data_IF_361982225702
#
_entry.id   IF_361982225702
#
_cell.length_a   1.000
_cell.length_b   1.000
_cell.length_c   1.000
_cell.angle_alpha   90.00
_cell.angle_beta   90.00
_cell.angle_gamma   90.00
#
_symmetry.space_group_name_H-M   'P 1'
#
loop_
_entity.id
_entity.type
_entity.pdbx_description
1 polymer ?
#
# COMPACT_ATOMS: atom_id res chain seq x y z
N UNK A 1 -6.77 -12.95 10.26
CA UNK A 1 -6.55 -13.27 8.80
C UNK A 1 -6.75 -11.78 7.42
N UNK A 2 -5.80 -12.11 7.58
CA UNK A 2 -5.15 -10.67 5.90
C UNK A 2 -5.61 -11.01 4.54
N UNK A 3 -6.72 -9.89 4.01
CA UNK A 3 -6.33 -10.01 2.79
C UNK A 3 -5.50 -10.63 1.70
N UNK A 4 -5.98 -11.11 0.80
CA UNK A 4 -5.20 -10.95 -0.70
C UNK A 4 -5.49 -9.96 -0.99
N UNK A 5 -5.39 -8.80 -0.87
CA UNK A 5 -5.27 -7.61 -1.67
C UNK A 5 -3.75 -7.19 -2.42
N UNK A 6 -3.99 -6.80 -4.03
CA UNK A 6 -2.98 -7.02 -4.62
C UNK A 6 -3.16 -5.24 -5.26
N UNK A 7 -2.66 -4.49 -4.57
CA UNK A 7 -3.29 -3.14 -5.65
C UNK A 7 -2.36 -3.27 -6.29
N UNK A 8 -2.72 -1.83 -7.90
CA UNK A 8 -2.02 -1.60 -8.61
C UNK A 8 -0.93 -0.49 -8.07
N UNK A 9 0.96 -0.67 -8.58
CA UNK A 9 1.35 0.55 -7.69
C UNK A 9 1.38 1.62 -9.16
N UNK A 10 1.89 2.93 -8.82
CA UNK A 10 2.13 3.85 -9.11
C UNK A 10 3.15 3.64 -10.47
N UNK A 11 3.88 4.31 -11.53
CA UNK A 11 4.26 4.22 -12.53
C UNK A 11 5.93 4.53 -12.41
N UNK A 12 6.46 3.31 -13.61
CA UNK A 12 8.29 3.37 -13.24
C UNK A 12 8.12 3.19 -14.92
N UNK A 13 9.21 4.25 -15.52
CA UNK A 13 9.92 3.67 -16.73
C UNK A 13 10.43 2.44 -17.20
N UNK A 14 10.29 1.36 -17.80
CA UNK A 14 10.85 0.58 -17.85
C UNK A 14 11.23 -0.45 -16.86
N UNK A 15 11.13 -2.01 -17.46
CA UNK A 15 10.55 -3.06 -17.03
C UNK A 15 11.58 -3.30 -15.61
N UNK A 16 13.16 -3.22 -16.16
CA UNK A 16 14.00 -3.52 -15.74
C UNK A 16 14.24 -2.44 -14.39
N UNK A 17 13.72 -1.15 -14.03
CA UNK A 17 14.11 -0.89 -12.61
C UNK A 17 13.39 -0.79 -11.10
N UNK A 18 12.08 -2.28 -11.41
CA UNK A 18 11.28 -2.46 -10.43
C UNK A 18 11.46 -4.25 -10.19
N UNK A 19 11.57 -4.13 -9.22
CA UNK A 19 11.59 -5.84 -8.87
C UNK A 19 10.36 -5.49 -7.43
N UNK A 20 9.80 -6.87 -7.68
CA UNK A 20 9.16 -7.56 -6.66
C UNK A 20 8.65 -8.87 -6.03
N UNK A 21 9.18 -9.41 -4.91
CA UNK A 21 8.85 -10.76 -4.22
C UNK A 21 7.87 -10.62 -2.69
N UNK A 22 7.03 -11.54 -3.11
CA UNK A 22 6.41 -12.04 -2.22
C UNK A 22 7.42 -13.10 -1.00
N UNK A 23 7.44 -12.73 0.39
CA UNK A 23 7.25 -13.02 1.10
C UNK A 23 7.16 -15.07 1.25
N UNK A 24 7.92 -15.81 1.78
CA UNK A 24 6.45 -16.72 2.11
C UNK A 24 6.36 -17.35 3.32
N UNK A 25 5.36 -18.22 3.19
CA UNK A 25 4.62 -18.41 4.99
C UNK A 25 5.39 -18.44 6.00
N UNK A 26 5.19 -17.96 7.10
CA UNK A 26 4.38 -17.56 7.72
C UNK A 26 4.03 -15.81 7.28
N UNK A 27 5.17 -15.23 6.83
CA UNK A 27 5.44 -13.77 6.96
C UNK A 27 4.72 -13.20 5.98
N UNK A 28 3.89 -13.61 5.16
CA UNK A 28 3.56 -13.01 3.84
C UNK A 28 1.37 -12.45 4.52
N UNK A 29 1.92 -13.02 6.35
CA UNK A 29 0.34 -12.68 6.75
C UNK A 29 -0.02 -10.66 7.07
N UNK A 30 1.36 -10.62 7.26
CA UNK A 30 2.12 -9.50 7.67
C UNK A 30 2.22 -8.34 6.43
N UNK A 31 3.45 -8.97 6.06
CA UNK A 31 4.19 -8.40 4.33
C UNK A 31 3.62 -8.75 3.28
N UNK A 32 2.80 -8.46 2.24
CA UNK A 32 2.36 -8.45 1.19
C UNK A 32 3.75 -8.67 0.22
N UNK A 33 4.71 -7.76 -0.17
CA UNK A 33 5.80 -7.82 -0.75
C UNK A 33 6.70 -7.11 -0.34
N UNK A 34 7.87 -7.46 -0.84
CA UNK A 34 9.37 -7.09 -0.60
C UNK A 34 9.50 -6.12 -1.93
N UNK A 35 9.63 -4.88 -2.44
CA UNK A 35 9.96 -4.60 -3.78
C UNK A 35 11.36 -3.72 -3.59
N UNK A 36 12.14 -3.76 -4.98
CA UNK A 36 13.40 -2.72 -5.40
C UNK A 36 12.73 -1.60 -6.29
N UNK A 37 13.07 -0.37 -6.52
CA UNK A 37 13.28 0.28 -7.25
C UNK A 37 14.41 1.02 -7.70
N UNK A 38 15.38 0.87 -9.10
CA UNK A 38 16.28 1.27 -9.21
C UNK A 38 16.69 2.40 -10.19
N UNK A 39 16.39 3.35 -9.83
CA UNK A 39 16.82 4.79 -10.93
C UNK A 39 17.94 4.70 -11.53
N UNK A 40 18.34 5.31 -12.83
CA UNK A 40 19.10 5.10 -13.65
C UNK A 40 19.68 6.84 -13.40
N UNK A 41 20.89 7.00 -14.16
CA UNK A 41 21.37 8.37 -14.01
C UNK A 41 20.26 9.36 -14.58
N UNK A 42 20.12 10.47 -14.26
CA UNK A 42 19.41 11.59 -14.38
C UNK A 42 17.85 11.76 -13.52
N UNK A 43 17.10 12.71 -14.13
CA UNK A 43 15.91 12.94 -13.09
C UNK A 43 14.80 11.53 -13.54
N UNK A 44 14.40 11.16 -12.78
CA UNK A 44 13.18 10.36 -12.80
C UNK A 44 12.48 10.89 -11.73
N UNK A 45 11.00 10.21 -12.28
CA UNK A 45 9.58 10.68 -11.79
C UNK A 45 8.99 9.29 -11.54
N UNK A 46 8.52 9.05 -10.27
CA UNK A 46 7.36 7.90 -9.70
C UNK A 46 6.67 8.80 -9.36
N UNK A 47 5.46 7.96 -10.26
CA UNK A 47 3.85 8.56 -9.77
C UNK A 47 3.16 7.65 -9.17
N UNK A 48 3.28 7.83 -7.49
CA UNK A 48 2.15 6.68 -6.74
C UNK A 48 1.12 7.03 -6.44
N UNK A 49 0.20 5.99 -6.31
CA UNK A 49 -1.44 6.42 -6.22
C UNK A 49 -1.98 5.43 -5.14
N UNK A 50 -3.05 6.09 -4.52
CA UNK A 50 -3.13 5.39 -3.48
C UNK A 50 -3.99 3.88 -3.68
N UNK A 51 -3.62 3.33 -2.45
CA UNK A 51 -3.10 2.03 -2.71
C UNK A 51 -4.17 1.19 -1.27
N UNK A 52 -4.10 2.23 0.08
CA UNK A 52 -4.71 1.55 1.40
C UNK A 52 -3.44 0.63 2.42
N UNK A 53 -2.14 0.80 1.50
CA UNK A 53 -1.08 -0.26 2.01
C UNK A 53 0.17 0.99 2.63
N UNK A 54 0.70 0.15 3.93
CA UNK A 54 1.90 0.80 4.32
C UNK A 54 2.94 0.57 3.83
N UNK A 55 4.13 1.40 3.13
CA UNK A 55 5.21 0.75 2.72
C UNK A 55 6.53 1.81 4.03
N UNK A 56 7.10 0.58 4.10
CA UNK A 56 8.61 0.91 4.77
C UNK A 56 9.95 1.23 3.71
N UNK A 57 10.09 2.23 3.33
CA UNK A 57 10.99 2.42 2.22
C UNK A 57 12.60 3.01 3.06
N UNK A 58 13.19 1.94 2.19
CA UNK A 58 14.82 2.57 2.52
C UNK A 58 15.65 2.57 1.57
N UNK A 59 16.35 3.84 1.40
CA UNK A 59 17.38 4.74 0.65
C UNK A 59 18.55 3.43 0.72
N UNK A 60 18.93 2.71 -0.50
CA UNK A 60 20.60 1.97 -0.48
C UNK A 60 21.29 2.57 -0.61
N UNK A 61 21.52 3.87 -0.60
CA UNK A 61 22.61 4.67 -1.08
C UNK A 61 22.92 5.48 0.47
N UNK A 62 21.67 6.08 0.93
CA UNK A 62 21.47 6.35 2.22
C UNK A 62 21.14 5.78 3.73
N UNK A 63 21.53 5.74 4.71
CA UNK A 63 21.31 5.02 6.28
C UNK A 63 20.35 5.62 6.70
N UNK A 64 20.46 7.22 6.70
CA UNK A 64 19.38 8.08 7.10
C UNK A 64 18.02 8.55 6.32
N UNK A 65 18.09 8.07 5.08
CA UNK A 65 16.92 7.82 4.87
C UNK A 65 16.08 6.67 3.85
N UNK A 66 15.33 6.55 5.57
CA UNK A 66 14.59 6.01 5.33
C UNK A 66 13.03 5.47 6.58
N UNK A 67 12.29 5.61 6.12
CA UNK A 67 10.88 6.18 6.31
C UNK A 67 9.34 5.38 6.28
N UNK A 68 8.56 5.40 6.60
CA UNK A 68 7.04 4.96 6.34
C UNK A 68 5.99 5.79 5.88
N UNK A 69 5.09 5.29 4.79
CA UNK A 69 4.83 5.78 3.84
C UNK A 69 3.00 5.35 4.24
N UNK A 70 1.98 6.14 4.87
CA UNK A 70 0.96 5.66 5.76
C UNK A 70 0.16 5.75 4.33
N UNK A 71 -1.36 5.49 3.96
CA UNK A 71 -2.14 5.66 3.07
C UNK A 71 -2.66 6.58 2.64
N UNK A 72 -2.50 7.42 2.16
CA UNK A 72 -2.75 8.55 1.28
C UNK A 72 -4.26 8.40 0.37
N UNK A 73 -4.98 9.30 0.23
CA UNK A 73 -5.71 10.21 -0.81
C UNK A 73 -5.34 10.38 -1.80
N UNK A 74 -4.60 11.40 -2.45
CA UNK A 74 -4.28 11.69 -3.69
C UNK A 74 -2.34 10.92 -4.23
N UNK A 75 -2.54 10.55 -5.66
CA UNK A 75 -1.26 10.63 -6.22
C UNK A 75 -0.43 11.89 -5.86
N UNK A 76 1.05 11.05 -5.70
CA UNK A 76 1.76 11.85 -5.22
C UNK A 76 3.19 11.39 -6.38
N UNK A 77 3.84 12.64 -6.69
CA UNK A 77 4.94 12.37 -8.20
C UNK A 77 6.60 12.55 -7.06
N UNK A 78 6.71 11.49 -6.96
CA UNK A 78 8.38 11.79 -6.51
C UNK A 78 9.45 12.09 -7.33
N UNK A 79 10.24 13.13 -7.18
CA UNK A 79 11.23 13.08 -8.28
C UNK A 79 12.28 12.96 -7.47
N UNK A 80 13.06 11.81 -8.37
CA UNK A 80 14.24 10.89 -7.86
C UNK A 80 15.44 11.86 -8.63
N UNK A 81 16.63 12.06 -8.23
CA UNK A 81 17.54 12.24 -9.04
C UNK A 81 18.66 11.07 -8.97
N UNK A 82 18.79 10.10 -9.78
CA UNK A 82 19.65 9.00 -10.00
C UNK A 82 21.21 9.30 -10.24
N UNK A 83 21.97 8.61 -9.97
CA UNK A 83 21.43 7.07 -10.08
C UNK A 83 20.89 7.06 -8.29
N UNK A 84 19.59 5.87 -8.03
CA UNK A 84 19.67 5.74 -6.57
C UNK A 84 18.71 4.45 -6.58
N UNK A 85 18.59 4.03 -5.63
CA UNK A 85 18.54 2.21 -5.16
C UNK A 85 17.16 2.48 -4.13
N UNK A 86 16.10 1.89 -4.25
CA UNK A 86 15.14 2.24 -2.62
C UNK A 86 14.62 0.78 -2.85
N UNK A 87 14.58 0.14 -1.68
CA UNK A 87 14.51 -0.82 -1.01
C UNK A 87 13.09 -1.13 -0.38
N UNK A 88 12.07 -2.07 -0.31
CA UNK A 88 10.45 -1.28 -0.25
C UNK A 88 10.05 -2.77 0.41
N UNK A 89 9.76 -2.64 1.46
CA UNK A 89 8.19 -3.48 2.57
C UNK A 89 6.94 -3.13 2.78
N UNK A 90 6.24 -3.76 1.80
CA UNK A 90 4.92 -3.48 1.52
C UNK A 90 4.02 -4.21 2.78
N UNK A 91 3.20 -3.74 3.46
CA UNK A 91 2.63 -4.27 4.11
C UNK A 91 1.10 -4.85 3.89
N UNK A 92 0.43 -5.71 4.08
CA UNK A 92 -1.26 -5.87 4.01
C UNK A 92 -1.56 -4.81 4.49
N UNK A 93 -3.15 -4.54 4.51
CA UNK A 93 -3.90 -3.89 5.46
C UNK A 93 -3.83 -4.39 6.43
N UNK A 94 -3.93 -3.69 7.55
CA UNK A 94 -3.72 -4.13 8.98
C UNK A 94 -2.13 -4.77 9.01
N UNK A 95 -1.37 -5.14 8.18
CA UNK A 95 -0.36 -6.39 8.69
C UNK A 95 0.84 -5.36 9.38
N UNK A 96 0.89 -4.31 9.21
CA UNK A 96 1.95 -3.43 9.96
C UNK A 96 2.07 -3.26 11.38
N UNK A 97 0.79 -3.56 12.07
CA UNK A 97 0.37 -3.70 13.17
C UNK A 97 1.42 -5.24 13.61
N UNK A 98 1.82 -5.90 13.04
CA UNK A 98 2.64 -6.77 13.55
C UNK A 98 4.15 -6.04 13.97
N UNK A 99 4.20 -5.11 13.19
CA UNK A 99 5.58 -4.46 13.58
C UNK A 99 5.92 -3.43 14.25
N UNK A 100 4.46 -1.98 14.21
CA UNK A 100 4.78 -1.26 14.46
C UNK A 100 3.51 -1.09 15.33
N UNK A 101 3.17 -0.63 17.30
CA UNK A 101 2.44 -0.55 18.05
C UNK A 101 1.93 0.81 17.86
N UNK A 102 2.59 1.78 17.17
CA UNK A 102 2.15 3.22 17.33
C UNK A 102 0.70 3.60 15.82
N UNK A 103 -0.23 3.78 16.59
CA UNK A 103 -1.74 3.82 15.10
C UNK A 103 -1.58 4.34 14.42
N UNK A 104 -1.87 3.92 12.93
CA UNK A 104 -1.69 5.29 12.11
C UNK A 104 -2.74 6.02 12.23
N UNK A 105 -3.27 6.69 12.91
CA UNK A 105 -4.03 7.90 13.02
C UNK A 105 -3.62 8.74 14.30
N UNK A 106 -2.17 8.29 14.62
CA UNK A 106 -1.41 9.20 15.42
C UNK A 106 0.24 9.46 14.67
N UNK A 107 0.46 8.83 13.27
CA UNK A 107 1.60 9.32 12.74
C UNK A 107 1.59 10.78 11.98
N UNK A 108 0.46 11.78 12.38
CA UNK A 108 0.62 13.10 12.27
C UNK A 108 -0.12 13.39 10.33
N UNK A 109 -0.11 14.25 10.10
CA UNK A 109 -0.53 14.38 8.90
C UNK A 109 0.85 14.77 8.10
N UNK A 110 2.29 14.25 8.42
CA UNK A 110 3.74 14.28 7.62
C UNK A 110 2.98 13.31 6.38
N UNK A 111 3.25 13.46 5.40
CA UNK A 111 3.40 12.10 4.26
C UNK A 111 4.65 10.98 4.33
N UNK A 112 5.11 11.37 5.97
CA UNK A 112 6.36 10.08 6.06
C UNK A 112 7.08 10.51 7.43
N UNK A 113 6.79 9.37 7.95
CA UNK A 113 7.26 9.12 9.55
C UNK A 113 8.92 8.58 9.52
N UNK A 114 9.55 8.82 10.26
CA UNK A 114 11.02 8.04 9.54
C UNK A 114 10.63 6.50 10.84
N UNK A 115 11.86 5.59 10.38
CA UNK A 115 11.37 4.24 10.94
C UNK A 115 11.46 4.08 12.64
N UNK A 116 12.71 4.75 12.53
CA UNK A 116 13.28 5.41 14.27
C UNK A 116 12.33 6.16 15.31
N UNK A 117 11.71 6.30 14.51
CA UNK A 117 10.16 7.11 15.66
C UNK A 117 9.01 6.45 15.91
N UNK A 118 8.47 4.81 15.06
CA UNK A 118 7.91 4.29 15.16
C UNK A 118 8.64 2.57 15.48
N UNK A 119 10.06 1.86 15.06
CA UNK A 119 10.47 0.97 16.14
C UNK A 119 11.47 1.07 16.92
N UNK A 120 11.55 0.05 17.59
CA UNK A 120 13.05 -0.29 18.47
C UNK A 120 14.23 0.22 17.53
N UNK A 121 15.23 0.81 18.09
CA UNK A 121 16.82 0.89 17.03
C UNK A 121 16.98 -0.33 16.63
N UNK A 122 17.36 -1.30 18.05
CA UNK A 122 17.82 -2.94 17.29
C UNK A 122 16.97 -3.46 15.94
N UNK A 123 15.55 -3.58 15.84
CA UNK A 123 15.00 -4.14 14.82
C UNK A 123 15.15 -3.17 13.60
N UNK A 124 15.74 -1.53 13.90
CA UNK A 124 15.75 -1.13 12.64
C UNK A 124 17.54 -1.18 12.19
N UNK A 125 18.01 -1.32 13.64
CA UNK A 125 19.63 -1.84 12.87
C UNK A 125 19.58 -3.09 12.19
N UNK A 126 18.86 -4.03 12.53
CA UNK A 126 19.12 -5.02 12.30
C UNK A 126 18.56 -5.45 10.79
N UNK A 127 17.12 -4.98 10.52
CA UNK A 127 16.90 -4.66 9.47
C UNK A 127 18.10 -3.51 8.04
N UNK A 128 18.79 -2.71 8.55
CA UNK A 128 19.83 -2.57 7.46
C UNK A 128 21.34 -2.99 7.56
N UNK A 129 21.54 -3.79 9.01
CA UNK A 129 22.67 -4.61 8.57
C UNK A 129 22.30 -5.77 7.55
N UNK A 130 21.03 -6.40 7.35
CA UNK A 130 21.34 -7.43 6.46
C UNK A 130 20.45 -7.01 4.64
N UNK A 131 20.36 -5.85 5.02
CA UNK A 131 20.00 -4.90 3.66
C UNK A 131 21.00 -4.46 2.89
N UNK A 132 21.99 -4.17 3.33
CA UNK A 132 22.79 -3.40 3.18
C UNK A 132 24.33 -4.89 3.09
N UNK A 133 24.57 -5.64 3.10
CA UNK A 133 25.31 -7.04 3.73
C UNK A 133 25.39 -7.59 2.00
N UNK A 134 23.40 -7.49 2.04
CA UNK A 134 23.30 -8.75 0.61
C UNK A 134 23.12 -8.48 -0.30
N UNK A 135 24.36 -9.15 -1.58
CA UNK A 135 24.37 -8.54 -2.74
C UNK A 135 23.29 -8.17 -3.74
N UNK A 136 22.28 -8.56 -3.42
CA UNK A 136 21.40 -9.58 -4.28
C UNK A 136 20.04 -9.12 -4.07
N UNK A 137 19.01 -8.80 -4.34
CA UNK A 137 17.57 -8.52 -4.14
C UNK A 137 17.19 -9.64 -3.45
N UNK A 138 17.07 -10.85 -4.21
CA UNK A 138 16.51 -12.13 -3.57
C UNK A 138 16.79 -12.24 -1.99
N UNK A 139 18.69 -12.49 -1.96
CA UNK A 139 18.87 -12.50 -0.66
C UNK A 139 18.62 -10.94 -0.14
N UNK A 140 18.57 -10.02 -0.01
CA UNK A 140 17.99 -8.95 0.73
C UNK A 140 16.54 -9.49 1.00
N UNK A 141 15.53 -9.95 0.16
CA UNK A 141 14.02 -10.68 0.95
C UNK A 141 14.00 -11.62 1.51
N UNK A 142 15.15 -12.67 1.15
CA UNK A 142 15.11 -13.92 2.22
C UNK A 142 16.22 -13.90 3.75
N UNK A 143 16.82 -12.96 3.47
CA UNK A 143 17.46 -12.73 5.10
C UNK A 143 16.49 -11.28 5.71
N UNK A 144 15.93 -10.56 5.43
CA UNK A 144 15.04 -9.91 6.08
C UNK A 144 13.83 -10.26 6.26
N UNK A 145 13.32 -11.49 5.47
CA UNK A 145 12.17 -12.04 5.89
C UNK A 145 12.86 -12.79 7.73
N UNK A 146 13.45 -12.97 8.05
CA UNK A 146 14.18 -13.56 9.31
C UNK A 146 13.76 -12.48 10.38
N UNK A 147 14.28 -12.07 9.95
CA UNK A 147 14.31 -10.51 10.83
C UNK A 147 12.85 -10.11 11.32
N UNK A 148 12.52 -9.77 10.29
CA UNK A 148 10.97 -9.04 10.56
C UNK A 148 10.12 -10.30 10.92
N UNK A 149 10.50 -11.19 10.83
CA UNK A 149 9.33 -12.83 11.40
C UNK A 149 9.55 -13.00 12.70
N UNK A 150 10.58 -12.58 13.38
CA UNK A 150 11.35 -12.34 14.44
C UNK A 150 11.01 -11.21 15.71
N UNK A 151 10.53 -10.03 15.02
CA UNK A 151 10.03 -8.97 15.83
C UNK A 151 8.79 -8.85 15.59
N UNK A 152 7.93 -9.34 14.37
CA UNK A 152 6.39 -9.79 13.93
C UNK A 152 5.45 -10.06 15.70
N UNK A 153 4.68 -9.69 16.12
CA UNK A 153 3.96 -9.81 17.11
C UNK A 153 2.55 -10.22 16.08
N UNK A 154 1.97 -11.03 17.35
CA UNK A 154 0.66 -11.19 17.14
C UNK A 154 -0.11 -9.64 17.80
N UNK A 155 -0.63 -8.72 16.71
CA UNK A 155 -1.73 -7.52 17.06
C UNK A 155 -2.92 -8.07 17.02
N UNK A 156 -3.36 -7.52 18.31
CA UNK A 156 -5.02 -7.55 18.66
C UNK A 156 -5.40 -6.74 17.42
N UNK A 157 -5.85 -7.06 16.48
CA UNK A 157 -6.71 -6.23 15.43
C UNK A 157 -8.10 -6.85 16.37
N UNK A 158 -9.02 -5.69 16.28
CA UNK A 158 -10.44 -6.30 16.34
C UNK A 158 -11.05 -6.74 15.83
N UNK A 159 -11.38 -8.08 15.67
CA UNK A 159 -12.01 -8.61 15.10
C UNK A 159 -13.55 -8.06 13.65
N UNK A 160 -14.07 -7.06 14.65
CA UNK A 160 -15.24 -6.28 14.04
C UNK A 160 -14.59 -5.27 12.36
N UNK A 161 -13.71 -4.66 12.61
CA UNK A 161 -12.66 -4.06 12.35
C UNK A 161 -12.58 -4.99 11.10
N UNK A 162 -11.72 -6.38 11.38
CA UNK A 162 -10.95 -6.73 10.31
C UNK A 162 -12.54 -7.50 9.66
N UNK A 163 -13.42 -7.72 9.98
CA UNK A 163 -14.52 -8.09 9.53
C UNK A 163 -15.16 -7.32 8.45
N UNK A 164 -15.17 -6.09 8.87
CA UNK A 164 -15.75 -4.33 8.08
C UNK A 164 -14.44 -4.45 6.84
N UNK A 165 -13.17 -4.83 6.92
CA UNK A 165 -12.28 -4.49 5.82
C UNK A 165 -12.81 -5.54 4.63
N UNK A 166 -12.61 -6.86 5.15
CA UNK A 166 -13.21 -8.16 4.55
C UNK A 166 -14.38 -7.59 3.69
N UNK A 167 -15.41 -7.41 4.39
CA UNK A 167 -16.60 -6.90 3.84
C UNK A 167 -16.63 -5.74 2.82
N UNK A 168 -15.61 -4.35 2.76
CA UNK A 168 -15.63 -3.22 1.97
C UNK A 168 -14.96 -4.53 0.35
N UNK A 169 -13.70 -5.13 1.02
CA UNK A 169 -12.99 -6.11 -0.36
C UNK A 169 -13.75 -6.56 -1.07
N UNK A 170 -14.68 -7.39 -0.56
CA UNK A 170 -15.21 -8.50 -1.65
C UNK A 170 -16.59 -7.50 -2.25
N UNK A 171 -16.85 -6.63 -1.54
CA UNK A 171 -18.45 -5.57 -2.29
C UNK A 171 -17.88 -4.70 -2.65
N UNK A 172 -16.65 -4.45 -3.29
CA UNK A 172 -15.87 -2.90 -3.91
C UNK A 172 -17.07 -2.65 -4.62
N UNK A 173 -17.51 -3.41 -5.70
CA UNK A 173 -18.81 -2.67 -6.82
C UNK A 173 -20.16 -1.86 -6.59
N UNK A 174 -20.06 -2.80 -4.72
CA UNK A 174 -21.16 -2.18 -4.47
C UNK A 174 -21.64 -0.60 -3.85
N UNK A 175 -22.18 0.44 -3.94
CA UNK A 175 -21.81 1.77 -3.31
C UNK A 175 -21.83 1.48 -1.79
N UNK A 176 -20.74 1.43 -1.23
CA UNK A 176 -20.63 1.11 -0.24
C UNK A 176 -21.29 1.99 0.74
N UNK A 177 -22.53 2.32 1.10
CA UNK A 177 -22.78 3.42 1.91
C UNK A 177 -22.86 2.69 3.38
N UNK A 178 -21.74 3.55 4.09
CA UNK A 178 -21.49 3.23 5.40
C UNK A 178 -22.24 4.41 6.47
N UNK A 179 -23.53 4.30 6.21
CA UNK A 179 -24.23 4.48 7.03
C UNK A 179 -24.84 3.99 8.31
N UNK A 180 -25.13 4.22 9.08
CA UNK A 180 -24.91 3.83 10.99
C UNK A 180 -25.66 2.54 10.63
N UNK A 181 -26.50 2.26 9.91
CA UNK A 181 -27.33 0.73 9.75
C UNK A 181 -26.22 -0.28 9.55
N UNK A 182 -24.91 0.12 8.13
CA UNK A 182 -24.23 -0.54 7.92
C UNK A 182 -22.90 -0.82 8.99
N UNK A 183 -23.01 -0.06 9.61
CA UNK A 183 -21.69 -0.34 10.56
C UNK A 183 -22.47 -0.97 11.80
N UNK A 184 -23.91 -1.23 12.34
CA UNK A 184 -23.90 -2.29 12.79
C UNK A 184 -24.31 -3.68 12.83
N UNK A 185 -23.94 -4.26 11.20
CA UNK A 185 -23.46 -5.41 10.84
C UNK A 185 -22.54 -5.84 11.34
N UNK A 186 -21.79 -5.44 11.77
CA UNK A 186 -20.32 -5.78 12.49
C UNK A 186 -19.92 -5.58 13.62
N UNK A 187 -21.17 -4.86 14.36
CA UNK A 187 -20.98 -4.71 16.09
C UNK A 187 -20.76 -3.91 16.19
N UNK A 188 -20.02 -2.41 15.61
CA UNK A 188 -20.04 -1.46 15.89
C UNK A 188 -21.32 0.14 15.38
N UNK A 189 -21.22 0.88 16.27
CA UNK A 189 -21.83 1.91 15.92
C UNK A 189 -20.87 2.87 14.65
N UNK A 190 -21.17 3.93 14.18
CA UNK A 190 -20.55 4.64 13.30
C UNK A 190 -19.74 5.29 13.52
N UNK A 191 -19.54 5.51 15.03
CA UNK A 191 -18.68 6.61 15.33
C UNK A 191 -17.48 5.64 15.82
N UNK A 192 -17.88 4.35 16.89
CA UNK A 192 -16.31 3.52 16.62
C UNK A 192 -15.84 3.16 15.55
N UNK A 193 -16.68 2.89 14.60
CA UNK A 193 -15.96 2.36 12.90
C UNK A 193 -15.33 3.91 12.60
N UNK A 194 -15.57 4.49 12.47
CA UNK A 194 -14.80 5.71 12.42
C UNK A 194 -13.09 6.10 13.13
N UNK A 195 -13.89 5.79 14.64
CA UNK A 195 -12.38 5.78 15.20
C UNK A 195 -11.42 4.64 14.92
N UNK A 196 -11.86 3.97 14.64
CA UNK A 196 -10.92 2.47 14.72
C UNK A 196 -10.87 2.34 13.16
N UNK A 197 -11.14 2.88 12.22
CA UNK A 197 -10.53 2.82 10.55
C UNK A 197 -9.46 3.93 10.72
N UNK A 198 -9.81 4.83 11.32
CA UNK A 198 -8.90 6.39 10.92
C UNK A 198 -7.76 5.66 11.98
N UNK A 199 -7.39 4.92 13.30
CA UNK A 199 -6.59 4.66 14.12
C UNK A 199 -5.39 3.81 13.57
N UNK A 200 -6.30 2.75 12.95
CA UNK A 200 -5.95 1.24 12.60
C UNK A 200 -5.25 1.45 10.78
N UNK A 201 -6.22 2.31 10.08
CA UNK A 201 -6.12 2.24 8.46
C UNK A 201 -5.49 3.42 8.34
N UNK A 202 -5.63 4.18 9.18
CA UNK A 202 -5.32 5.56 8.80
C UNK A 202 -6.23 6.34 7.62
N UNK A 203 -7.18 5.89 7.76
CA UNK A 203 -8.27 6.64 6.81
C UNK A 203 -9.57 6.45 7.17
N UNK A 204 -10.74 7.64 7.18
CA UNK A 204 -11.64 7.59 7.43
C UNK A 204 -12.60 6.20 6.08
N UNK A 205 -13.91 5.06 7.18
CA UNK A 205 -14.35 4.27 6.49
C UNK A 205 -14.78 4.63 4.89
N UNK A 206 -15.09 5.86 4.56
CA UNK A 206 -15.48 6.45 3.35
C UNK A 206 -14.23 6.49 2.48
N UNK A 207 -13.14 7.17 2.73
CA UNK A 207 -11.68 7.04 2.05
C UNK A 207 -11.34 5.87 1.82
N UNK A 208 -11.24 5.06 2.60
CA UNK A 208 -10.83 3.83 2.31
C UNK A 208 -11.80 2.41 1.40
N UNK A 209 -12.69 3.42 1.33
CA UNK A 209 -13.73 2.39 0.22
C UNK A 209 -13.73 2.95 -1.29
N UNK A 210 -13.61 4.27 -1.07
CA UNK A 210 -13.06 5.18 -2.82
C UNK A 210 -11.68 4.52 -2.88
N UNK A 211 -11.00 4.33 -2.27
CA UNK A 211 -9.29 3.71 -2.70
C UNK A 211 -9.62 2.35 -2.85
N UNK A 212 -10.23 1.04 -2.06
CA UNK A 212 -10.40 -0.11 -2.67
C UNK A 212 -11.22 0.04 -3.90
N UNK A 213 -12.36 1.02 -4.13
CA UNK A 213 -12.71 1.14 -5.86
C UNK A 213 -11.90 1.42 -7.10
N UNK A 214 -11.32 2.87 -6.56
CA UNK A 214 -10.25 3.27 -7.24
C UNK A 214 -9.26 2.11 -7.91
N UNK A 215 -8.73 1.19 -7.02
CA UNK A 215 -8.31 0.45 -7.01
C UNK A 215 -8.34 -1.40 -7.99
N UNK A 216 -9.70 -1.15 -7.80
CA UNK A 216 -10.37 -2.12 -8.25
C UNK A 216 -9.98 -1.48 -9.82
N UNK A 217 -11.15 -0.74 -10.14
CA UNK A 217 -10.84 0.42 -11.31
C UNK A 217 -9.53 0.19 -11.89
N UNK A 218 -9.11 0.01 -11.67
CA UNK A 218 -7.44 0.09 -12.46
C UNK A 218 -7.06 -1.45 -12.22
N UNK A 219 -7.35 -2.05 -11.73
CA UNK A 219 -6.98 -3.74 -12.29
C UNK A 219 -7.66 -4.33 -13.39
N UNK A 220 -9.50 -3.27 -13.61
CA UNK A 220 -10.16 -3.97 -14.20
C UNK A 220 -9.57 -3.25 -15.84
N UNK A 221 -9.16 -2.27 -15.74
CA UNK A 221 -8.55 -1.28 -17.03
C UNK A 221 -7.21 -2.36 -17.43
N UNK A 222 -6.66 -2.96 -16.39
CA UNK A 222 -5.52 -3.66 -16.92
C UNK A 222 -5.98 -4.85 -18.06
N UNK A 223 -6.77 -5.47 -17.38
CA UNK A 223 -7.16 -6.99 -17.72
C UNK A 223 -8.15 -7.02 -18.85
N UNK A 224 -8.83 -6.10 -19.04
CA UNK A 224 -9.57 -5.69 -20.08
C UNK A 224 -8.82 -4.83 -21.11
N UNK A 225 -8.69 -3.92 -21.28
CA UNK A 225 -8.47 -2.42 -21.93
C UNK A 225 -9.36 -1.93 -22.49
N UNK A 226 -10.90 -2.04 -21.82
CA UNK A 226 -11.85 -1.84 -22.03
C UNK A 226 -12.27 0.02 -20.89
N UNK A 227 -12.35 0.67 -21.21
CA UNK A 227 -13.08 2.35 -20.71
C UNK A 227 -14.76 2.23 -19.88
N UNK A 228 -15.37 0.79 -20.29
CA UNK A 228 -16.31 0.19 -19.77
C UNK A 228 -16.02 -0.12 -18.17
N UNK A 229 -15.15 -0.46 -17.85
CA UNK A 229 -14.78 -0.83 -16.19
C UNK A 229 -15.76 0.23 -15.02
N UNK A 230 -15.78 1.62 -15.48
CA UNK A 230 -16.50 2.16 -13.96
C UNK A 230 -18.11 1.91 -14.53
N UNK A 231 -18.82 1.44 -15.01
CA UNK A 231 -20.07 1.21 -15.09
C UNK A 231 -20.77 0.24 -13.70
N UNK A 232 -19.72 -0.51 -13.32
CA UNK A 232 -20.23 -1.60 -12.39
C UNK A 232 -19.73 -0.63 -10.69
N UNK A 233 -18.98 0.57 -10.89
CA UNK A 233 -18.32 1.04 -9.73
C UNK A 233 -18.40 2.64 -9.36
N UNK A 234 -19.17 3.45 -10.97
CA UNK A 234 -19.56 4.74 -10.60
C UNK A 234 -21.03 5.21 -10.82
N UNK A 235 -21.60 5.68 -10.37
CA UNK A 235 -22.81 5.88 -11.04
C UNK A 235 -22.81 7.06 -12.89
N UNK A 236 -22.10 7.68 -12.84
CA UNK A 236 -22.10 7.93 -14.47
C UNK A 236 -20.73 8.19 -14.71
N UNK A 237 -20.31 8.19 -16.17
CA UNK A 237 -18.75 8.46 -16.60
C UNK A 237 -18.20 9.70 -15.94
N UNK A 238 -19.12 10.81 -15.83
CA UNK A 238 -18.19 12.11 -15.15
C UNK A 238 -18.06 12.08 -14.00
N UNK A 239 -18.94 11.22 -13.06
CA UNK A 239 -17.96 11.08 -11.47
C UNK A 239 -16.79 10.05 -11.62
N UNK A 240 -17.17 9.43 -12.90
CA UNK A 240 -15.60 8.03 -12.25
C UNK A 240 -14.67 9.04 -13.11
N UNK A 241 -14.54 9.81 -13.79
CA UNK A 241 -13.37 10.60 -14.62
C UNK A 241 -12.89 11.78 -13.51
N UNK A 242 -13.86 12.12 -12.61
CA UNK A 242 -13.35 13.58 -11.80
C UNK A 242 -12.93 12.44 -10.61
N UNK A 243 -13.49 11.40 -10.02
CA UNK A 243 -13.07 10.75 -8.95
C UNK A 243 -11.51 9.95 -9.06
N UNK A 244 -11.63 9.52 -10.15
CA UNK A 244 -10.25 8.92 -11.18
C UNK A 244 -9.17 9.73 -10.91
N UNK A 245 -9.71 11.28 -11.58
CA UNK A 245 -8.64 12.77 -11.37
C UNK A 245 -7.81 12.83 -10.18
N UNK A 246 -8.84 12.99 -9.30
CA UNK A 246 -8.70 13.21 -7.82
C UNK A 246 -7.37 12.29 -7.05
N UNK A 247 -8.08 10.91 -7.55
CA UNK A 247 -7.13 9.68 -6.93
C UNK A 247 -5.89 9.82 -7.52
N UNK A 248 -5.98 9.78 -8.71
CA UNK A 248 -4.65 9.31 -9.82
C UNK A 248 -3.89 10.93 -10.66
N UNK A 249 -4.47 12.28 -10.10
CA UNK A 249 -3.79 13.15 -10.34
C UNK A 249 -3.92 13.48 -12.00
N UNK A 250 -4.24 12.22 -12.79
CA UNK A 250 -4.90 12.37 -14.33
C UNK A 250 -5.72 11.86 -14.34
N UNK A 251 -6.50 11.90 -15.80
CA UNK A 251 -7.31 11.35 -16.58
C UNK A 251 -7.25 9.75 -16.85
N UNK A 252 -8.73 8.93 -17.14
CA UNK A 252 -8.37 7.71 -17.46
C UNK A 252 -7.20 7.67 -18.64
N UNK A 253 -7.96 8.30 -19.29
CA UNK A 253 -7.33 8.10 -20.58
C UNK A 253 -5.55 8.23 -20.88
N UNK A 254 -5.40 9.63 -19.91
CA UNK A 254 -4.04 9.74 -19.32
C UNK A 254 -2.92 8.80 -18.80
N UNK A 255 -3.69 8.03 -17.90
CA UNK A 255 -3.68 6.97 -17.29
C UNK A 255 -3.11 5.74 -17.73
N UNK A 256 -3.92 5.13 -18.79
CA UNK A 256 -3.61 4.53 -19.29
C UNK A 256 -2.48 4.85 -20.61
N UNK A 257 -2.03 5.47 -21.29
CA UNK A 257 -0.68 5.86 -21.98
C UNK A 257 0.60 5.45 -21.14
N UNK A 258 0.36 5.67 -19.80
CA UNK A 258 1.57 5.83 -18.72
C UNK A 258 1.86 4.20 -18.87
N UNK A 259 3.18 3.97 -18.58
CA UNK A 259 3.47 2.46 -18.20
C UNK A 259 3.18 2.60 -16.75
N UNK A 260 2.51 1.07 -16.27
CA UNK A 260 1.89 0.95 -14.74
C UNK A 260 2.72 -0.49 -14.25
N UNK A 261 3.53 -0.14 -13.30
CA UNK A 261 3.77 -0.94 -12.06
C UNK A 261 2.35 -2.19 -12.13
N UNK A 262 2.61 -3.34 -12.74
CA UNK A 262 1.56 -4.31 -12.12
C UNK A 262 2.30 -5.36 -11.36
N UNK A 263 1.58 -5.41 -10.12
CA UNK A 263 2.32 -7.12 -9.24
C UNK A 263 2.39 -8.12 -10.45
N UNK A 264 3.14 -8.26 -11.11
CA UNK A 264 2.69 -9.59 -12.60
C UNK A 264 3.39 -10.60 -11.01
N UNK A 265 2.81 -10.87 -10.16
CA UNK A 265 2.84 -12.56 -9.87
C UNK A 265 2.88 -13.65 -10.98
N UNK A 266 4.02 -13.54 -11.79
CA UNK A 266 4.15 -15.31 -12.52
C UNK A 266 3.63 -16.55 -11.51
N UNK A 267 2.42 -16.71 -11.33
CA UNK A 267 1.94 -17.66 -10.79
C UNK A 267 2.26 -18.47 -11.85
N UNK A 268 3.54 -19.47 -11.56
CA UNK A 268 4.49 -20.71 -11.41
C UNK A 268 3.79 -21.84 -11.04
#
# INVERSE_FOLDING_TARGET
MFLDYNPTQGKVAGDHAYKTQQPLPPLNRWVQSYWQLTVPKGLFHYHSVPDNCVDWIINLDCFDDNFFIPPFLSSTVFHIDGPASFFGIRFRILGHQGLISVPLGEWGEVGSVKAEDLLPADIVYSVYEVIYNAKSFDKRCNSLSAVILSAVTFADVDPRLARYIRYCYENVSSNLDLSDSQSSKFGLSARQLRRLTKQHVGLLPKDFGKVLRFQSVLRAMSALQSNKVYLDHYYDQSHFVREFKRLSGVTPTQFKKMSVLYNHYSSK
#
